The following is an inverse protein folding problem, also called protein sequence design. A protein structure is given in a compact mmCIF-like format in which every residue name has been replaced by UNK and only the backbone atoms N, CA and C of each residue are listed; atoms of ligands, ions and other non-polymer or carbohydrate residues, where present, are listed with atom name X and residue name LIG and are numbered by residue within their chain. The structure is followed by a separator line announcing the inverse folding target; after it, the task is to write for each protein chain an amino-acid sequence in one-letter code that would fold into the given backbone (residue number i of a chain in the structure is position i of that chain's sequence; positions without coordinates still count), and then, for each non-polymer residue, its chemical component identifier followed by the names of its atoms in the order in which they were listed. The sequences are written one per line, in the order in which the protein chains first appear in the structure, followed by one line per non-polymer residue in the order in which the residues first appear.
data_IF_021284016659
#
_entry.id   IF_021284016659
#
_cell.length_a   1.000
_cell.length_b   1.000
_cell.length_c   1.000
_cell.angle_alpha   90.00
_cell.angle_beta   90.00
_cell.angle_gamma   90.00
#
_symmetry.space_group_name_H-M   'P 1'
#
loop_
_entity.id
_entity.type
_entity.pdbx_description
1 polymer ?
#
# COMPACT_ATOMS: atom_id res chain seq x y z
N UNK A 1 31.93 -16.39 -50.03
CA UNK A 1 31.45 -16.87 -48.89
C UNK A 1 31.70 -15.72 -47.93
N UNK A 2 30.14 -14.87 -48.45
CA UNK A 2 30.21 -13.31 -48.06
C UNK A 2 29.46 -13.80 -46.43
N UNK A 3 30.54 -12.64 -45.53
CA UNK A 3 30.04 -13.09 -44.62
C UNK A 3 29.35 -11.06 -44.30
N UNK A 4 27.86 -11.31 -43.98
CA UNK A 4 27.37 -10.53 -43.62
C UNK A 4 27.66 -9.95 -42.04
N UNK A 5 28.26 -8.72 -41.87
CA UNK A 5 28.08 -7.84 -40.75
C UNK A 5 26.89 -7.58 -40.22
N UNK A 6 26.75 -8.40 -39.12
CA UNK A 6 25.73 -8.22 -38.37
C UNK A 6 25.86 -6.66 -37.84
N UNK A 7 24.99 -5.94 -37.87
CA UNK A 7 24.81 -4.58 -37.73
C UNK A 7 24.48 -4.41 -35.87
N UNK A 8 25.44 -4.05 -35.33
CA UNK A 8 25.14 -3.69 -33.75
C UNK A 8 23.98 -2.18 -33.43
N UNK A 9 23.40 -2.15 -33.80
CA UNK A 9 21.79 -1.86 -33.58
C UNK A 9 22.71 -1.57 -31.57
N UNK A 10 23.03 -0.59 -31.84
CA UNK A 10 22.71 0.14 -30.18
C UNK A 10 21.34 0.15 -30.05
N UNK A 11 20.44 -0.65 -29.10
CA UNK A 11 19.46 -0.52 -28.59
C UNK A 11 19.45 0.58 -27.16
N UNK A 12 19.11 1.30 -28.12
CA UNK A 12 18.81 2.91 -27.28
C UNK A 12 17.85 1.95 -26.25
N UNK A 13 18.24 2.18 -25.14
CA UNK A 13 17.50 1.92 -23.51
C UNK A 13 16.52 3.22 -23.69
N UNK A 14 15.59 2.70 -23.89
CA UNK A 14 14.19 4.21 -24.16
C UNK A 14 14.32 3.92 -22.55
N UNK A 15 14.59 5.60 -22.07
CA UNK A 15 14.25 5.64 -20.87
C UNK A 15 12.64 5.48 -20.65
N UNK A 16 12.17 3.76 -20.75
CA UNK A 16 11.07 3.80 -20.07
C UNK A 16 10.85 4.05 -18.75
N UNK A 17 10.43 4.85 -18.39
CA UNK A 17 10.15 5.39 -16.95
C UNK A 17 9.31 4.14 -16.42
N UNK A 18 10.09 3.65 -15.28
CA UNK A 18 9.38 2.14 -15.05
C UNK A 18 8.61 2.67 -13.94
N UNK A 19 7.15 2.21 -14.66
CA UNK A 19 6.03 2.21 -13.77
C UNK A 19 6.19 1.38 -12.63
N UNK A 20 5.89 2.15 -11.68
CA UNK A 20 6.33 1.81 -9.97
C UNK A 20 4.85 1.16 -9.57
N UNK A 21 4.40 -0.09 -9.56
CA UNK A 21 3.36 -0.32 -8.92
C UNK A 21 3.04 -0.69 -7.19
N UNK A 22 2.22 -0.67 -6.58
CA UNK A 22 2.54 -0.95 -5.51
C UNK A 22 2.24 -2.60 -5.18
N UNK A 23 3.39 -2.63 -4.53
CA UNK A 23 3.55 -4.04 -3.84
C UNK A 23 3.10 -4.43 -2.10
N UNK A 24 1.40 -4.47 -2.10
CA UNK A 24 0.84 -5.11 -0.38
C UNK A 24 2.00 -6.23 0.79
N UNK A 25 2.84 -5.69 1.58
CA UNK A 25 3.73 -6.58 2.28
C UNK A 25 2.88 -6.35 3.96
N UNK A 26 2.31 -7.63 4.50
CA UNK A 26 1.87 -7.29 5.57
C UNK A 26 3.13 -8.00 6.76
N UNK A 27 4.29 -8.18 6.62
CA UNK A 27 5.05 -8.33 7.29
C UNK A 27 5.39 -7.54 8.60
N UNK A 28 4.94 -6.46 8.69
CA UNK A 28 4.56 -5.45 9.61
C UNK A 28 3.22 -5.22 9.92
N UNK A 29 2.44 -5.75 9.87
CA UNK A 29 0.73 -5.66 10.46
C UNK A 29 0.77 -5.70 11.90
N UNK A 30 0.16 -4.54 12.74
CA UNK A 30 -0.08 -4.86 14.13
C UNK A 30 -0.57 -5.75 14.73
N UNK A 31 0.01 -6.03 15.96
CA UNK A 31 -0.91 -7.25 16.89
C UNK A 31 -1.77 -6.84 17.90
N UNK A 32 -2.09 -5.37 17.17
CA UNK A 32 -3.08 -4.63 18.31
C UNK A 32 -4.60 -5.32 17.77
N UNK A 33 -5.35 -5.82 18.26
CA UNK A 33 -6.00 -6.42 18.06
C UNK A 33 -7.47 -5.16 17.43
N UNK A 34 -7.53 -3.97 17.67
CA UNK A 34 -8.32 -3.45 17.22
C UNK A 34 -8.48 -2.79 15.55
N UNK A 35 -7.16 -2.92 15.32
CA UNK A 35 -6.24 -2.45 14.19
C UNK A 35 -5.74 -3.55 13.06
N UNK A 36 -5.88 -4.56 13.43
CA UNK A 36 -5.99 -6.16 12.67
C UNK A 36 -7.22 -6.66 12.24
N UNK A 37 -6.64 -8.14 11.29
CA UNK A 37 -7.83 -9.28 11.59
C UNK A 37 -8.57 -9.62 12.55
N UNK A 38 -7.87 -9.44 13.93
CA UNK A 38 -8.59 -9.60 14.90
C UNK A 38 -9.88 -8.59 15.35
N UNK A 39 -9.65 -7.66 14.78
CA UNK A 39 -11.28 -6.82 15.11
C UNK A 39 -12.76 -7.94 14.99
N UNK A 40 -12.50 -8.79 13.51
CA UNK A 40 -13.69 -9.50 13.69
C UNK A 40 -14.01 -10.24 14.35
N UNK A 41 -14.92 -10.51 15.23
CA UNK A 41 -14.38 -11.94 16.03
C UNK A 41 -15.43 -13.18 16.04
N UNK A 42 -16.35 -12.74 14.75
CA UNK A 42 -16.99 -13.81 14.29
C UNK A 42 -16.60 -14.18 12.74
N UNK A 43 -15.97 -15.42 12.18
CA UNK A 43 -15.39 -15.75 10.96
C UNK A 43 -16.72 -15.29 9.94
N UNK A 44 -17.75 -15.16 9.52
CA UNK A 44 -18.06 -14.71 8.81
C UNK A 44 -17.82 -13.29 8.54
N UNK A 45 -18.04 -12.43 8.91
CA UNK A 45 -17.49 -11.49 8.97
C UNK A 45 -16.00 -10.83 8.51
N UNK A 46 -15.58 -11.67 9.04
CA UNK A 46 -13.94 -11.84 8.98
C UNK A 46 -13.63 -12.47 7.53
N UNK A 47 -14.21 -13.45 7.11
CA UNK A 47 -13.92 -13.62 5.58
C UNK A 47 -14.55 -12.86 4.54
N UNK A 48 -15.34 -12.00 4.68
CA UNK A 48 -16.24 -11.06 3.96
C UNK A 48 -15.22 -9.75 4.42
N UNK A 49 -14.41 -9.14 5.31
CA UNK A 49 -13.75 -8.79 5.55
C UNK A 49 -12.53 -8.68 4.66
N UNK A 50 -12.08 -9.89 4.78
CA UNK A 50 -11.07 -10.33 4.00
C UNK A 50 -11.13 -9.98 2.37
N UNK A 51 -12.41 -10.59 1.63
CA UNK A 51 -12.58 -10.32 0.45
C UNK A 51 -12.59 -9.26 0.18
N UNK A 52 -13.55 -8.30 0.74
CA UNK A 52 -13.67 -6.81 0.15
C UNK A 52 -11.87 -6.59 0.28
N UNK A 53 -11.32 -6.50 1.04
CA UNK A 53 -9.51 -5.64 1.06
C UNK A 53 -8.96 -6.59 0.35
N UNK A 54 -9.10 -7.76 -0.68
CA UNK A 54 -8.30 -8.38 -1.32
C UNK A 54 -9.05 -7.46 -2.57
N UNK A 55 -10.21 -7.53 -3.20
CA UNK A 55 -11.04 -6.77 -4.38
C UNK A 55 -10.42 -5.73 -4.48
N UNK A 56 -10.09 -4.58 -3.05
CA UNK A 56 -9.46 -3.20 -3.08
C UNK A 56 -8.12 -3.06 -3.26
N UNK A 57 -7.28 -4.08 -3.00
CA UNK A 57 -5.82 -4.44 -2.80
C UNK A 57 -5.71 -4.69 -4.41
N UNK A 58 -6.40 -5.21 -5.37
CA UNK A 58 -6.08 -5.70 -6.61
C UNK A 58 -6.90 -4.34 -7.20
N UNK A 59 -7.77 -3.41 -6.80
CA UNK A 59 -7.79 -2.72 -7.24
C UNK A 59 -6.98 -1.34 -7.66
N UNK A 60 -6.10 -1.11 -6.15
CA UNK A 60 -5.11 -0.30 -6.20
C UNK A 60 -4.10 -0.77 -6.83
N UNK A 61 -3.62 -1.81 -7.17
CA UNK A 61 -2.57 -2.87 -7.54
C UNK A 61 -2.70 -2.61 -9.25
N UNK A 62 -3.62 -2.32 -9.96
CA UNK A 62 -3.96 -2.43 -11.04
C UNK A 62 -3.25 -0.84 -11.35
N UNK A 63 -2.92 0.19 -10.57
CA UNK A 63 -2.61 1.41 -10.79
C UNK A 63 -0.91 2.02 -10.16
N UNK A 64 -0.20 3.00 -11.15
CA UNK A 64 1.21 2.69 -10.26
C UNK A 64 0.87 3.75 -8.92
N UNK A 65 2.05 4.24 -8.82
CA UNK A 65 2.19 5.12 -7.89
C UNK A 65 2.06 6.71 -8.04
N UNK A 66 2.30 6.97 -9.15
CA UNK A 66 2.29 7.98 -9.86
C UNK A 66 0.86 8.07 -9.67
N UNK A 67 0.16 7.49 -10.47
CA UNK A 67 -1.73 7.55 -10.74
C UNK A 67 -2.39 7.54 -9.28
N UNK A 68 -1.82 6.51 -8.48
CA UNK A 68 -2.61 7.22 -7.23
C UNK A 68 -2.77 8.07 -6.93
N UNK A 69 -1.08 8.76 -6.75
CA UNK A 69 -0.94 10.45 -6.43
C UNK A 69 -1.42 11.22 -6.84
N UNK A 70 -1.86 10.94 -8.19
CA UNK A 70 -2.52 12.31 -8.71
C UNK A 70 -3.62 12.40 -8.73
N UNK A 71 -5.01 11.41 -7.75
CA UNK A 71 -6.26 10.66 -7.63
C UNK A 71 -6.43 11.88 -6.34
N UNK A 72 -7.78 11.98 -6.18
CA UNK A 72 -8.05 12.75 -5.20
C UNK A 72 -8.04 11.37 -3.72
N UNK A 73 -8.11 11.95 -2.60
CA UNK A 73 -8.47 11.31 -1.54
C UNK A 73 -8.99 9.89 -1.52
N UNK A 74 -10.39 10.03 -2.43
CA UNK A 74 -11.40 9.43 -2.60
C UNK A 74 -11.29 8.09 -2.90
N UNK A 75 -10.33 7.99 -4.03
CA UNK A 75 -10.13 7.14 -5.33
C UNK A 75 -8.06 6.55 -5.13
N UNK A 76 -7.56 7.62 -4.94
CA UNK A 76 -5.74 7.38 -4.45
C UNK A 76 -5.81 6.95 -3.11
N UNK A 77 -5.25 8.11 -2.60
CA UNK A 77 -4.77 7.58 -1.03
C UNK A 77 -3.91 9.40 0.13
N UNK A 78 -4.35 9.25 1.25
CA UNK A 78 -3.75 10.46 1.78
C UNK A 78 -2.64 10.16 2.54
N UNK A 79 -1.95 11.23 3.12
CA UNK A 79 -0.80 11.08 3.98
C UNK A 79 -1.02 11.22 5.25
N UNK A 80 -0.82 10.39 6.41
CA UNK A 80 -1.04 11.20 7.73
C UNK A 80 0.79 10.94 8.22
N UNK A 81 1.06 11.90 9.68
CA UNK A 81 2.27 11.73 10.21
C UNK A 81 2.18 9.83 11.33
N UNK A 82 3.45 9.54 11.20
CA UNK A 82 3.32 8.13 12.28
C UNK A 82 2.74 8.96 13.85
N UNK A 83 3.16 9.92 14.16
CA UNK A 83 2.87 10.17 15.32
C UNK A 83 1.11 10.48 15.77
N UNK A 84 0.64 10.68 14.88
CA UNK A 84 -0.62 10.66 14.29
C UNK A 84 -1.34 9.17 14.30
N UNK A 85 -1.00 7.73 14.57
CA UNK A 85 -1.35 6.63 15.23
C UNK A 85 -1.63 6.03 16.03
N UNK A 86 -2.57 5.66 16.46
CA UNK A 86 -2.96 5.36 18.09
C UNK A 86 -2.60 3.52 18.16
N UNK A 87 -1.90 3.78 17.23
CA UNK A 87 -1.07 2.05 17.24
C UNK A 87 0.44 1.96 16.57
N UNK A 88 1.08 0.96 17.00
CA UNK A 88 2.26 0.17 16.42
C UNK A 88 2.69 -0.98 15.63
N UNK A 89 3.06 -0.55 14.60
CA UNK A 89 3.58 -2.05 13.84
C UNK A 89 4.43 -3.14 14.65
N UNK A 90 4.71 -4.42 14.22
CA UNK A 90 5.35 -5.53 14.58
C UNK A 90 7.01 -5.12 13.67
N UNK A 91 7.63 -5.17 14.83
CA UNK A 91 9.29 -5.43 14.41
C UNK A 91 9.15 -4.09 13.02
N UNK A 92 8.69 -2.84 13.32
CA UNK A 92 9.09 -1.78 12.74
C UNK A 92 9.37 -0.44 13.51
N UNK A 93 10.32 0.23 13.51
CA UNK A 93 10.81 1.58 13.95
C UNK A 93 10.54 2.66 13.39
N UNK A 94 9.73 3.35 13.44
CA UNK A 94 9.46 4.52 12.31
C UNK A 94 9.66 5.69 12.94
N UNK A 95 9.96 6.83 12.65
CA UNK A 95 10.24 8.76 13.26
C UNK A 95 8.98 8.85 13.27
N UNK A 96 8.63 9.93 14.18
CA UNK A 96 7.31 10.37 14.87
C UNK A 96 6.79 11.25 13.12
N UNK A 97 7.56 11.63 12.48
CA UNK A 97 7.87 12.65 11.41
C UNK A 97 7.63 11.59 9.93
N UNK A 98 7.63 10.55 10.09
CA UNK A 98 7.34 9.36 9.11
C UNK A 98 5.85 9.18 8.55
N UNK A 99 6.19 9.62 7.30
CA UNK A 99 4.83 9.71 6.28
C UNK A 99 4.05 8.29 5.50
N UNK A 100 3.15 8.29 6.51
CA UNK A 100 2.12 6.97 6.14
C UNK A 100 1.04 7.16 5.29
N UNK A 101 1.08 6.21 4.43
CA UNK A 101 -0.32 5.93 3.49
C UNK A 101 -1.30 5.37 3.74
N UNK A 102 -2.53 5.96 3.33
CA UNK A 102 -3.69 6.07 3.77
C UNK A 102 -4.62 5.96 2.69
N UNK A 103 -5.14 4.43 2.54
CA UNK A 103 -5.95 4.25 1.46
C UNK A 103 -7.75 3.99 1.90
N UNK A 104 -8.50 4.82 1.78
CA UNK A 104 -10.04 4.79 2.04
C UNK A 104 -10.53 3.43 0.92
N UNK A 105 -10.67 2.10 1.76
CA UNK A 105 -10.83 1.22 1.21
C UNK A 105 -12.82 0.88 1.84
N UNK A 106 -13.46 -0.23 1.13
CA UNK A 106 -14.64 -1.00 1.45
C UNK A 106 -15.58 0.60 1.45
N UNK A 107 -15.47 1.21 -0.23
CA UNK A 107 -16.22 2.16 -0.21
C UNK A 107 -16.66 3.52 0.84
N UNK A 108 -14.90 3.43 1.00
CA UNK A 108 -14.41 4.72 2.22
C UNK A 108 -14.95 4.03 3.74
N UNK A 109 -15.66 3.18 4.10
CA UNK A 109 -15.97 3.05 5.20
C UNK A 109 -14.37 2.30 6.35
N UNK A 110 -13.48 1.90 5.35
CA UNK A 110 -11.91 1.36 5.78
C UNK A 110 -10.83 2.42 5.50
N UNK A 111 -10.08 2.41 6.74
CA UNK A 111 -8.77 2.48 5.91
C UNK A 111 -7.62 1.24 6.07
N UNK A 112 -6.78 1.35 5.01
CA UNK A 112 -5.78 0.56 4.52
C UNK A 112 -4.68 1.12 5.15
N UNK A 113 -3.81 1.50 6.01
CA UNK A 113 -2.64 2.17 6.28
C UNK A 113 -1.06 0.78 6.00
N UNK A 114 -0.55 2.26 5.69
CA UNK A 114 0.77 1.75 5.03
C UNK A 114 2.01 2.87 4.95
N UNK A 115 3.38 1.83 5.63
CA UNK A 115 4.41 2.54 5.28
C UNK A 115 5.50 2.61 4.01
N UNK A 116 5.19 3.36 2.74
CA UNK A 116 6.09 3.32 1.79
C UNK A 116 7.63 2.87 2.15
N UNK A 117 8.03 1.15 1.83
CA UNK A 117 9.34 1.51 1.91
C UNK A 117 10.92 2.23 1.32
N UNK A 118 11.45 2.76 2.19
CA UNK A 118 12.45 3.42 1.53
C UNK A 118 13.78 2.96 1.14
N UNK A 119 13.66 1.80 1.05
CA UNK A 119 14.68 0.71 0.24
C UNK A 119 13.90 0.37 -0.77
N UNK A 120 12.54 -0.48 -0.82
CA UNK A 120 12.19 -0.76 -2.27
C UNK A 120 10.57 -0.30 -2.47
N UNK A 121 10.96 0.86 -3.25
CA UNK A 121 9.88 2.22 -3.94
C UNK A 121 8.50 1.70 -3.99
N UNK A 122 8.62 0.53 -4.81
CA UNK A 122 7.22 -0.48 -4.86
C UNK A 122 6.46 -1.18 -3.95
N UNK A 123 7.25 -1.15 -2.37
CA UNK A 123 6.79 -2.05 -1.42
C UNK A 123 6.10 -0.69 -0.27
N UNK A 124 4.66 -1.17 -0.29
CA UNK A 124 3.96 -0.60 0.92
C UNK A 124 3.78 -1.74 2.05
N UNK A 125 4.69 -1.34 3.05
CA UNK A 125 4.68 -2.07 4.10
C UNK A 125 3.18 -2.13 5.32
N UNK A 126 2.34 -2.40 4.68
CA UNK A 126 0.74 -3.02 5.71
C UNK A 126 1.28 -2.89 7.11
N UNK A 127 0.67 -1.44 7.95
CA UNK A 127 0.98 -2.04 9.50
C UNK A 127 -0.51 -2.14 10.14
N UNK A 128 -1.44 -1.84 9.48
CA UNK A 128 -2.71 -1.72 10.50
C UNK A 128 -3.95 -1.47 9.14
N UNK A 129 -5.28 -1.65 10.21
CA UNK A 129 -6.46 -1.01 9.16
C UNK A 129 -7.28 -0.04 10.60
N UNK A 130 -8.16 0.81 9.98
CA UNK A 130 -9.00 1.30 10.80
C UNK A 130 -10.33 0.99 9.79
N UNK A 131 -11.37 -0.06 10.84
CA UNK A 131 -12.40 -0.49 10.61
C UNK A 131 -13.52 0.63 11.24
N UNK A 132 -13.18 1.27 12.16
CA UNK A 132 -13.91 2.10 13.09
C UNK A 132 -13.85 3.42 13.10
N UNK A 133 -12.73 3.89 12.88
CA UNK A 133 -12.54 5.67 12.40
C UNK A 133 -11.61 5.79 13.83
N UNK A 134 -11.16 5.39 14.09
CA UNK A 134 -10.20 4.93 15.43
C UNK A 134 -8.58 5.25 15.43
N UNK A 135 -8.16 4.75 14.44
CA UNK A 135 -6.82 4.36 13.95
C UNK A 135 -5.75 5.85 14.20
N UNK A 136 -6.63 7.09 13.79
CA UNK A 136 -5.65 8.87 14.08
C UNK A 136 -7.64 9.32 13.68
N UNK A 137 -7.29 10.77 14.03
CA UNK A 137 -8.37 11.92 13.84
C UNK A 137 -8.14 12.26 12.63
N UNK A 138 -9.67 11.69 12.33
CA UNK A 138 -10.47 11.91 10.93
C UNK A 138 -10.94 13.15 10.08
#
# INVERSE_FOLDING_TARGET
MTLYKKSNKKIKAIDSKIEEYPIFCFKHLTTNKDYCFKYFQNNKDLEQAKAIILDDIIKLQSKTWLALGMESKKTGFETISYNQLNFKPVNLDLSNDTKLIVFRINGQNWRLIGYKSDNFKSVLHIIGFDFNYTAYKH
#
